data_IF_076534699170
#
_entry.id   IF_076534699170
#
_cell.length_a   1.000
_cell.length_b   1.000
_cell.length_c   1.000
_cell.angle_alpha   90.00
_cell.angle_beta   90.00
_cell.angle_gamma   90.00
#
_symmetry.space_group_name_H-M   'P 1'
#
loop_
_entity.id
_entity.type
_entity.pdbx_description
1 polymer ?
#
# COMPACT_ATOMS: atom_id res chain seq x y z
N UNK A 1 11.72 38.54 81.17
CA UNK A 1 12.26 37.25 80.53
C UNK A 1 11.18 36.44 79.66
N UNK A 2 11.32 36.94 78.64
CA UNK A 2 10.59 36.07 77.44
C UNK A 2 10.90 35.42 76.59
N UNK A 3 10.37 34.05 76.30
CA UNK A 3 10.68 33.50 75.51
C UNK A 3 9.99 33.48 74.42
N UNK A 4 10.66 33.41 73.11
CA UNK A 4 9.79 33.89 72.02
C UNK A 4 10.22 32.73 71.00
N UNK A 5 9.34 31.76 70.96
CA UNK A 5 8.85 30.18 69.95
C UNK A 5 8.82 30.95 68.79
N UNK A 6 9.61 30.89 67.82
CA UNK A 6 9.74 30.89 66.15
C UNK A 6 9.15 29.60 65.68
N UNK A 7 7.82 29.64 65.48
CA UNK A 7 7.62 28.42 64.70
C UNK A 7 7.94 28.90 63.31
N UNK A 8 8.53 28.51 62.31
CA UNK A 8 8.91 28.02 60.93
C UNK A 8 8.01 27.29 60.31
N UNK A 9 6.92 28.05 60.17
CA UNK A 9 6.41 27.28 59.21
C UNK A 9 6.62 26.47 57.77
N UNK A 10 6.85 25.66 57.81
CA UNK A 10 7.66 24.80 56.40
C UNK A 10 6.51 24.75 55.19
N UNK A 11 6.13 25.65 54.67
CA UNK A 11 5.31 25.37 53.03
C UNK A 11 5.89 24.67 52.23
N UNK A 12 5.63 23.49 52.47
CA UNK A 12 5.79 22.36 50.94
C UNK A 12 5.52 23.07 49.94
N UNK A 13 5.61 23.61 49.05
CA UNK A 13 5.06 23.76 47.38
C UNK A 13 4.60 22.92 46.91
N UNK A 14 3.88 21.47 47.00
CA UNK A 14 3.70 20.91 45.86
C UNK A 14 3.56 21.60 44.45
N UNK A 15 4.73 21.96 43.41
CA UNK A 15 4.43 22.11 42.76
C UNK A 15 3.81 20.91 41.87
N UNK A 16 2.89 21.17 41.50
CA UNK A 16 2.15 19.54 40.37
C UNK A 16 2.78 20.41 39.21
N UNK A 17 3.60 20.00 39.24
CA UNK A 17 3.96 19.46 37.23
C UNK A 17 2.61 19.02 36.63
N UNK A 18 1.61 20.25 36.47
CA UNK A 18 0.89 19.62 35.31
C UNK A 18 1.22 20.52 34.54
N UNK A 19 2.31 19.41 33.79
CA UNK A 19 2.93 19.15 32.35
C UNK A 19 1.64 18.77 31.84
N UNK A 20 0.68 19.81 30.95
CA UNK A 20 -0.28 19.40 29.69
C UNK A 20 0.88 18.84 28.96
N UNK A 21 0.46 17.68 29.09
CA UNK A 21 1.27 16.57 27.59
C UNK A 21 -0.11 17.16 27.09
N UNK A 22 0.00 18.33 26.00
CA UNK A 22 -0.15 18.08 24.63
C UNK A 22 -0.87 16.91 24.22
N UNK A 23 -1.68 16.61 24.43
CA UNK A 23 -2.63 15.07 23.94
C UNK A 23 -2.06 15.18 22.33
N UNK A 24 -1.15 15.34 21.82
CA UNK A 24 -1.08 15.08 20.33
C UNK A 24 -1.56 13.33 20.15
N UNK A 25 -3.01 13.25 20.12
CA UNK A 25 -3.26 12.03 19.68
C UNK A 25 -2.84 12.10 18.54
N UNK A 26 -1.85 11.67 18.09
CA UNK A 26 -1.20 10.72 16.72
C UNK A 26 -2.59 9.73 16.51
N UNK A 27 -3.03 10.10 15.30
CA UNK A 27 -4.02 8.99 15.05
C UNK A 27 -3.64 7.80 14.23
N UNK A 28 -2.70 7.16 15.22
CA UNK A 28 -1.71 6.09 14.93
C UNK A 28 -2.40 4.73 14.76
N UNK A 29 -2.90 4.11 14.06
CA UNK A 29 -2.88 2.44 14.58
C UNK A 29 -1.95 1.48 14.41
N UNK A 30 -1.79 0.73 15.99
CA UNK A 30 -1.10 -0.31 15.78
C UNK A 30 -1.62 -1.96 15.93
N UNK A 31 -0.45 -2.20 14.90
CA UNK A 31 -0.86 -3.81 14.59
C UNK A 31 -0.40 -4.82 15.18
N UNK A 32 -0.44 -5.24 16.04
CA UNK A 32 0.71 -6.55 16.26
C UNK A 32 0.21 -7.66 14.88
N UNK A 33 1.77 -8.02 14.36
CA UNK A 33 1.29 -9.30 13.14
C UNK A 33 2.66 -9.94 13.47
N UNK A 34 1.93 -11.43 13.36
CA UNK A 34 3.03 -12.26 13.57
C UNK A 34 3.95 -12.54 12.22
N UNK A 35 3.83 -12.01 11.26
CA UNK A 35 4.64 -12.09 9.88
C UNK A 35 5.44 -11.17 9.50
N UNK A 36 6.70 -10.83 10.01
CA UNK A 36 7.59 -9.65 9.47
C UNK A 36 7.61 -9.98 7.67
N UNK A 37 7.38 -8.97 7.09
CA UNK A 37 7.82 -8.70 5.52
C UNK A 37 9.14 -9.52 6.17
N UNK A 38 10.27 -10.04 4.63
CA UNK A 38 11.24 -10.56 4.31
C UNK A 38 11.98 -9.42 3.50
N UNK A 39 11.26 -9.01 2.43
CA UNK A 39 11.57 -7.61 2.01
C UNK A 39 10.05 -6.96 1.12
N UNK A 40 10.19 -5.59 0.79
CA UNK A 40 9.16 -5.29 0.47
C UNK A 40 8.13 -5.01 -0.53
N UNK A 41 8.86 -6.48 -1.63
CA UNK A 41 8.60 -6.44 -2.86
C UNK A 41 7.88 -8.01 -3.09
N UNK A 42 6.70 -7.60 -4.01
CA UNK A 42 5.82 -8.82 -4.12
C UNK A 42 6.53 -9.64 -5.42
N UNK A 43 7.49 -9.64 -6.33
CA UNK A 43 8.45 -10.16 -6.87
C UNK A 43 9.41 -10.34 -6.64
N UNK A 44 9.69 -10.59 -5.07
CA UNK A 44 10.98 -10.86 -4.82
C UNK A 44 10.87 -12.03 -3.56
N UNK A 45 9.66 -12.62 -3.22
CA UNK A 45 9.72 -13.43 -2.36
C UNK A 45 9.46 -12.95 -0.96
N UNK A 46 8.64 -11.95 -0.68
CA UNK A 46 8.67 -10.89 0.29
C UNK A 46 7.73 -12.09 1.00
N UNK A 47 6.61 -12.71 1.49
CA UNK A 47 5.65 -13.95 1.85
C UNK A 47 4.77 -12.87 2.75
N UNK A 48 3.97 -13.48 3.26
CA UNK A 48 2.46 -13.56 3.72
C UNK A 48 2.84 -11.76 4.45
N UNK A 49 3.97 -11.72 5.02
CA UNK A 49 4.05 -10.13 5.61
C UNK A 49 4.23 -9.06 4.98
N UNK A 50 4.67 -9.00 3.75
CA UNK A 50 4.37 -7.88 2.65
C UNK A 50 3.06 -7.66 2.25
N UNK A 51 2.07 -8.69 1.94
CA UNK A 51 0.92 -8.52 1.72
C UNK A 51 -0.04 -7.58 2.64
N UNK A 52 0.45 -8.44 3.86
CA UNK A 52 -0.32 -8.19 4.99
C UNK A 52 -0.66 -6.62 5.37
N UNK A 53 0.87 -6.01 5.13
CA UNK A 53 1.25 -4.70 5.11
C UNK A 53 1.26 -3.27 4.52
N UNK A 54 1.41 -4.32 3.12
CA UNK A 54 0.98 -3.30 2.33
C UNK A 54 0.15 -3.49 1.43
N UNK A 55 -0.25 -4.76 0.97
CA UNK A 55 -1.76 -4.61 -0.03
C UNK A 55 -2.84 -3.65 0.46
N UNK A 56 -3.04 -2.77 -0.58
CA UNK A 56 -4.39 -1.36 -0.02
C UNK A 56 -3.74 -0.90 0.86
N UNK A 57 -2.45 -0.29 1.15
CA UNK A 57 -2.30 0.68 2.15
C UNK A 57 -0.91 1.18 1.05
N UNK A 58 0.31 0.63 0.78
CA UNK A 58 0.71 1.62 -0.20
C UNK A 58 0.87 1.44 -1.33
N UNK A 59 0.51 -0.25 -1.87
CA UNK A 59 0.20 -0.26 -3.13
C UNK A 59 -1.29 -1.05 -3.59
N UNK A 60 -1.59 -0.72 -4.37
CA UNK A 60 -2.81 -0.75 -4.87
C UNK A 60 -3.16 -1.61 -6.49
N UNK A 61 -4.19 -2.32 -7.11
CA UNK A 61 -3.81 -3.27 -8.02
C UNK A 61 -4.77 -2.29 -8.95
N UNK A 62 -5.29 -3.09 -10.40
CA UNK A 62 -6.20 -2.57 -10.95
C UNK A 62 -7.63 -2.44 -10.55
N UNK A 63 -7.54 -3.55 -9.51
CA UNK A 63 -9.30 -3.53 -8.68
C UNK A 63 -8.89 -4.35 -7.60
N UNK A 64 -9.95 -4.39 -6.07
CA UNK A 64 -9.70 -4.78 -5.13
C UNK A 64 -10.71 -5.48 -5.06
N UNK A 65 -10.68 -6.29 -4.50
CA UNK A 65 -11.41 -7.92 -3.52
C UNK A 65 -12.10 -7.05 -2.90
N UNK A 66 -13.69 -6.87 -2.85
CA UNK A 66 -14.45 -6.78 -1.92
C UNK A 66 -14.84 -7.42 -0.63
N UNK A 67 -15.14 -7.24 0.78
CA UNK A 67 -15.25 -8.23 2.05
C UNK A 67 -16.16 -9.35 1.59
N UNK A 68 -17.21 -9.27 0.60
CA UNK A 68 -18.24 -9.81 -0.02
C UNK A 68 -17.89 -10.62 -1.14
N UNK A 69 -16.18 -10.46 -1.71
CA UNK A 69 -15.71 -11.43 -2.83
C UNK A 69 -15.80 -11.08 -3.69
N UNK A 70 -16.49 -9.97 -4.12
CA UNK A 70 -16.83 -9.11 -5.16
C UNK A 70 -15.87 -8.36 -5.78
N UNK A 71 -15.29 -8.16 -7.22
CA UNK A 71 -14.49 -6.89 -7.71
C UNK A 71 -14.32 -5.84 -7.55
N UNK A 72 -14.05 -5.30 -7.33
CA UNK A 72 -14.08 -3.79 -7.33
C UNK A 72 -13.65 -2.50 -8.14
N UNK A 73 -13.97 -1.66 -9.06
CA UNK A 73 -13.15 -1.01 -9.53
C UNK A 73 -11.73 -0.16 -8.57
N UNK A 74 -10.76 -0.09 -8.84
CA UNK A 74 -9.49 0.60 -8.08
C UNK A 74 -8.78 1.35 -9.14
N UNK A 75 -7.53 1.35 -9.65
CA UNK A 75 -7.18 2.04 -10.75
C UNK A 75 -7.25 1.57 -11.38
N UNK A 76 -8.42 0.47 -12.41
CA UNK A 76 -8.98 0.55 -13.65
C UNK A 76 -10.42 0.57 -13.04
N UNK A 77 -10.98 1.50 -13.73
CA UNK A 77 -12.72 2.00 -13.71
C UNK A 77 -13.49 1.29 -14.35
N UNK A 78 -13.17 0.92 -15.04
CA UNK A 78 -13.95 -0.85 -16.14
C UNK A 78 -13.08 -1.31 -17.08
N UNK A 79 -13.29 -2.68 -17.79
CA UNK A 79 -12.97 -2.98 -18.63
C UNK A 79 -13.99 -3.71 -19.74
N UNK A 80 -13.70 -4.24 -20.80
CA UNK A 80 -14.30 -4.71 -22.02
C UNK A 80 -13.46 -6.32 -21.86
N UNK A 81 -14.25 -7.06 -22.81
CA UNK A 81 -13.70 -8.26 -23.08
C UNK A 81 -14.39 -8.96 -24.64
N UNK A 82 -13.50 -8.99 -25.57
CA UNK A 82 -13.51 -9.61 -26.83
C UNK A 82 -14.54 -10.37 -26.78
N UNK A 83 -15.55 -10.88 -28.14
CA UNK A 83 -16.62 -11.88 -28.14
C UNK A 83 -15.55 -13.11 -27.61
N UNK A 84 -14.38 -13.41 -28.20
CA UNK A 84 -13.61 -14.49 -27.89
C UNK A 84 -13.22 -15.00 -26.66
N UNK A 85 -13.33 -13.89 -25.88
CA UNK A 85 -12.87 -13.65 -24.67
C UNK A 85 -11.46 -14.03 -24.16
N UNK A 86 -10.69 -13.41 -24.98
CA UNK A 86 -9.26 -13.38 -25.34
C UNK A 86 -8.49 -11.95 -25.40
N UNK A 87 -9.11 -10.98 -25.26
CA UNK A 87 -8.52 -10.17 -24.97
C UNK A 87 -9.33 -8.88 -24.32
N UNK A 88 -8.80 -8.21 -23.29
CA UNK A 88 -9.53 -7.70 -22.22
C UNK A 88 -8.94 -6.08 -22.32
N UNK A 89 -9.74 -5.01 -22.31
CA UNK A 89 -9.58 -3.58 -22.75
C UNK A 89 -9.78 -2.90 -21.16
N UNK A 90 -8.95 -2.52 -20.22
CA UNK A 90 -9.00 -1.83 -19.33
C UNK A 90 -8.89 -0.58 -19.36
N UNK A 91 -10.10 0.50 -18.77
CA UNK A 91 -9.93 1.36 -18.88
C UNK A 91 -9.30 1.80 -17.56
N UNK A 92 -8.21 2.78 -17.20
CA UNK A 92 -7.38 3.35 -16.32
C UNK A 92 -8.32 4.48 -15.59
N UNK A 93 -7.99 4.88 -14.41
CA UNK A 93 -8.33 5.61 -13.94
C UNK A 93 -7.37 7.22 -14.16
N UNK A 94 -7.84 8.24 -14.47
CA UNK A 94 -6.98 9.63 -14.26
C UNK A 94 -6.69 10.56 -12.87
N UNK A 95 -5.36 11.21 -13.08
CA UNK A 95 -5.01 11.93 -11.49
C UNK A 95 -4.75 11.11 -10.57
N UNK A 96 -4.37 9.84 -11.00
CA UNK A 96 -4.00 8.58 -10.02
C UNK A 96 -1.91 9.10 -9.67
N UNK A 97 -1.74 9.34 -8.51
CA UNK A 97 -0.03 9.58 -8.44
C UNK A 97 -0.01 8.46 -7.55
N UNK A 98 2.23 8.29 -7.79
CA UNK A 98 2.63 7.29 -6.99
C UNK A 98 3.13 8.27 -5.80
N UNK A 99 3.57 7.34 -4.47
CA UNK A 99 3.65 8.17 -3.91
C UNK A 99 5.22 9.31 -3.92
N UNK A 100 6.67 9.33 -5.06
CA UNK A 100 6.92 10.25 -5.63
C UNK A 100 6.55 11.18 -5.82
N UNK A 101 5.24 11.46 -6.03
CA UNK A 101 4.28 12.60 -6.71
C UNK A 101 4.33 12.13 -8.30
N UNK A 102 4.49 11.03 -9.20
CA UNK A 102 4.80 10.65 -10.58
C UNK A 102 3.59 10.32 -10.63
N UNK A 103 2.85 10.30 -12.10
CA UNK A 103 1.37 10.02 -12.42
C UNK A 103 1.83 8.56 -12.81
N UNK A 104 0.64 8.22 -12.32
CA UNK A 104 0.12 6.65 -13.15
C UNK A 104 -0.66 6.47 -14.18
N UNK A 105 -0.06 5.73 -15.46
CA UNK A 105 -0.37 5.77 -16.09
C UNK A 105 -0.57 4.21 -16.67
N UNK A 106 -1.06 3.99 -18.00
CA UNK A 106 -1.11 2.55 -18.79
C UNK A 106 0.31 1.74 -18.94
N UNK A 107 1.67 2.78 -19.23
CA UNK A 107 2.96 2.02 -19.03
C UNK A 107 3.64 1.39 -18.16
N UNK A 108 2.92 2.10 -16.86
CA UNK A 108 3.15 1.64 -15.64
C UNK A 108 2.48 0.21 -15.12
N UNK A 109 1.43 -0.21 -15.16
CA UNK A 109 0.81 -1.17 -15.51
C UNK A 109 0.83 -2.04 -16.96
N UNK A 110 1.70 -2.31 -17.76
CA UNK A 110 2.65 -2.99 -18.40
C UNK A 110 3.83 -3.34 -17.63
N UNK A 111 4.68 -2.20 -17.32
CA UNK A 111 5.33 -2.84 -16.15
C UNK A 111 5.54 -3.42 -14.95
N UNK A 112 4.34 -3.28 -14.40
CA UNK A 112 4.06 -3.87 -13.24
C UNK A 112 3.50 -5.10 -13.84
N UNK A 113 2.96 -5.36 -14.29
CA UNK A 113 2.30 -6.41 -15.10
C UNK A 113 3.83 -7.93 -15.26
N UNK A 114 4.70 -7.39 -16.41
CA UNK A 114 6.09 -8.29 -17.01
C UNK A 114 6.93 -8.29 -15.90
N UNK A 115 7.17 -7.39 -14.57
CA UNK A 115 7.66 -7.72 -13.71
C UNK A 115 7.08 -9.07 -13.12
N UNK A 116 6.06 -9.16 -12.98
CA UNK A 116 5.68 -10.36 -12.59
C UNK A 116 5.62 -12.05 -13.26
N UNK A 117 5.33 -11.11 -14.80
CA UNK A 117 5.74 -12.25 -15.87
C UNK A 117 7.07 -12.87 -15.84
N UNK A 118 8.38 -12.05 -15.31
CA UNK A 118 9.63 -12.31 -15.58
C UNK A 118 10.43 -13.62 -15.10
N UNK A 119 11.11 -14.04 -15.95
CA UNK A 119 11.54 -15.52 -15.52
C UNK A 119 12.23 -15.66 -14.22
N UNK A 120 12.85 -14.73 -13.51
CA UNK A 120 13.23 -14.72 -12.50
C UNK A 120 12.26 -14.30 -11.33
N UNK A 121 11.21 -14.06 -11.59
CA UNK A 121 10.14 -13.23 -10.56
C UNK A 121 10.07 -14.38 -9.43
N UNK A 122 9.93 -14.19 -8.57
CA UNK A 122 9.43 -15.31 -7.50
C UNK A 122 7.67 -15.01 -6.74
N UNK A 123 7.32 -13.64 -7.65
CA UNK A 123 5.95 -13.75 -7.10
C UNK A 123 4.84 -14.85 -7.33
N UNK A 124 4.11 -14.95 -5.66
CA UNK A 124 3.08 -16.25 -6.04
C UNK A 124 2.08 -16.12 -7.10
N UNK A 125 1.80 -14.64 -7.84
CA UNK A 125 1.00 -14.95 -8.83
C UNK A 125 1.59 -15.29 -10.08
N UNK A 126 2.46 -15.20 -10.74
CA UNK A 126 3.27 -15.52 -11.75
C UNK A 126 2.33 -16.83 -12.60
N UNK A 127 2.32 -17.83 -11.99
CA UNK A 127 1.10 -18.70 -12.50
C UNK A 127 0.12 -18.58 -12.44
N UNK A 128 -0.51 -17.59 -11.82
CA UNK A 128 -2.27 -17.42 -12.48
C UNK A 128 -2.27 -16.35 -13.34
N UNK A 129 -1.12 -15.64 -14.02
CA UNK A 129 -0.92 -14.89 -14.83
C UNK A 129 -0.24 -15.44 -16.11
N UNK A 130 0.38 -16.96 -15.85
CA UNK A 130 0.94 -17.07 -17.28
C UNK A 130 -0.39 -17.50 -18.37
N UNK A 131 -1.14 -17.02 -18.47
CA UNK A 131 -1.92 -17.20 -19.72
C UNK A 131 -2.05 -15.81 -20.51
N UNK A 132 -1.18 -14.96 -19.20
CA UNK A 132 -1.20 -13.62 -20.31
C UNK A 132 0.03 -13.81 -21.62
N UNK A 133 -0.64 -13.49 -22.67
CA UNK A 133 0.53 -13.64 -24.19
C UNK A 133 0.81 -12.58 -24.39
N UNK A 134 0.05 -11.43 -24.42
CA UNK A 134 1.15 -9.70 -23.98
C UNK A 134 0.12 -8.73 -23.46
N UNK A 135 1.12 -7.79 -23.08
CA UNK A 135 0.00 -6.44 -22.51
C UNK A 135 0.76 -5.22 -23.42
N UNK A 136 0.08 -4.62 -23.51
CA UNK A 136 0.44 -2.98 -24.60
C UNK A 136 -0.38 -1.68 -23.54
N UNK A 137 0.45 -1.01 -23.58
CA UNK A 137 -0.53 0.46 -23.68
C UNK A 137 -0.70 1.16 -24.95
N UNK A 138 -1.79 1.19 -25.04
CA UNK A 138 -2.81 2.02 -26.07
C UNK A 138 -2.58 2.80 -26.51
N UNK A 139 -2.71 3.32 -25.35
CA UNK A 139 -2.71 5.15 -24.47
C UNK A 139 -2.97 5.15 -23.13
N UNK A 140 -2.55 6.63 -22.60
CA UNK A 140 -2.01 6.48 -20.97
C UNK A 140 -3.08 6.26 -20.36
N UNK A 141 -4.23 5.80 -20.53
CA UNK A 141 -5.66 5.56 -19.94
C UNK A 141 -6.02 4.20 -20.52
N UNK A 142 -5.23 3.17 -21.33
CA UNK A 142 -5.99 1.78 -21.84
C UNK A 142 -4.88 0.97 -21.86
N UNK A 143 -4.98 0.05 -20.74
CA UNK A 143 -4.18 -0.74 -21.20
C UNK A 143 -5.04 -2.08 -22.03
N UNK A 144 -3.80 -2.70 -22.63
CA UNK A 144 -4.89 -4.02 -23.53
C UNK A 144 -4.01 -5.12 -23.15
N UNK A 145 -4.84 -6.48 -22.91
CA UNK A 145 -4.29 -7.74 -22.25
C UNK A 145 -4.86 -8.87 -23.26
N UNK A 146 -3.70 -9.47 -23.94
CA UNK A 146 -4.25 -10.46 -24.93
C UNK A 146 -4.19 -11.75 -24.14
N UNK A 147 -4.86 -13.27 -23.79
CA UNK A 147 -4.76 -13.94 -23.41
C UNK A 147 -4.55 -15.38 -24.21
N UNK A 148 -3.98 -16.45 -24.34
CA UNK A 148 -3.43 -17.30 -24.53
C UNK A 148 -4.73 -18.86 -24.75
N UNK A 149 -5.55 -17.84 -23.94
CA UNK A 149 -6.82 -18.85 -23.32
C UNK A 149 -7.86 -18.06 -22.89
N UNK A 150 -8.84 -18.15 -22.82
CA UNK A 150 -9.75 -17.72 -21.55
C UNK A 150 -9.16 -18.24 -20.66
N UNK A 151 -9.72 -16.41 -19.65
CA UNK A 151 -9.80 -16.72 -18.31
C UNK A 151 -10.44 -15.50 -17.35
N UNK A 152 -11.52 -16.20 -16.99
CA UNK A 152 -12.78 -15.39 -16.44
C UNK A 152 -11.87 -14.86 -14.91
N UNK A 153 -10.96 -15.20 -14.30
CA UNK A 153 -10.52 -15.07 -13.32
C UNK A 153 -9.50 -13.55 -13.73
N UNK A 154 -8.75 -13.39 -14.64
CA UNK A 154 -8.12 -12.35 -14.98
C UNK A 154 -8.35 -11.16 -14.01
N UNK A 155 -9.50 -10.54 -14.24
CA UNK A 155 -9.69 -9.50 -12.95
C UNK A 155 -9.42 -9.75 -11.67
N UNK A 156 -9.64 -11.17 -10.89
CA UNK A 156 -9.63 -10.85 -9.75
C UNK A 156 -8.11 -11.15 -9.84
N UNK A 157 -7.25 -12.15 -10.02
CA UNK A 157 -5.59 -12.25 -10.55
C UNK A 157 -5.02 -10.75 -10.28
N UNK A 158 -5.62 -9.60 -11.06
CA UNK A 158 -4.97 -8.15 -11.34
C UNK A 158 -5.40 -7.42 -10.20
N UNK A 159 -6.75 -7.58 -8.77
CA UNK A 159 -6.57 -7.15 -8.33
C UNK A 159 -5.11 -7.00 -6.72
N UNK A 160 -4.50 -8.28 -7.02
CA UNK A 160 -3.74 -8.83 -6.09
C UNK A 160 -1.89 -7.77 -6.56
N UNK A 161 -1.88 -7.79 -7.72
CA UNK A 161 -1.18 -7.12 -8.67
C UNK A 161 -0.83 -5.99 -8.38
N UNK A 162 0.50 -5.64 -7.68
CA UNK A 162 0.49 -4.32 -7.28
C UNK A 162 1.34 -3.09 -8.51
N UNK A 163 0.63 -2.14 -8.99
CA UNK A 163 1.17 -1.11 -9.40
C UNK A 163 2.30 -0.52 -9.08
N UNK A 164 3.38 0.04 -9.64
CA UNK A 164 4.59 0.43 -9.56
C UNK A 164 4.58 1.26 -10.76
N UNK A 165 5.82 2.42 -10.61
CA UNK A 165 6.18 3.27 -11.24
C UNK A 165 7.45 2.11 -12.16
N UNK A 166 7.09 2.67 -13.25
CA UNK A 166 8.30 1.99 -15.01
C UNK A 166 9.55 2.23 -14.37
N UNK A 167 10.35 0.99 -14.15
CA UNK A 167 11.45 0.62 -13.91
C UNK A 167 11.48 1.23 -12.10
N UNK A 168 10.79 1.12 -11.69
CA UNK A 168 10.95 0.90 -9.94
C UNK A 168 11.12 -1.05 -9.30
N UNK A 169 12.16 -1.05 -9.21
CA UNK A 169 12.68 -2.24 -8.79
C UNK A 169 13.03 -2.55 -7.24
N UNK A 170 13.02 -1.71 -6.15
CA UNK A 170 12.91 -1.80 -4.88
C UNK A 170 12.60 -3.03 -3.87
N UNK A 171 13.71 -3.15 -2.94
CA UNK A 171 13.41 -4.09 -2.23
C UNK A 171 12.92 -3.77 -0.48
N UNK A 172 13.50 -2.62 -0.20
CA UNK A 172 13.15 -1.88 0.77
C UNK A 172 13.11 -1.15 0.81
N UNK A 173 12.11 -0.57 -0.24
CA UNK A 173 11.31 0.82 -0.44
C UNK A 173 10.00 0.43 -0.88
N UNK A 174 9.09 1.70 -0.68
CA UNK A 174 7.94 1.64 -1.27
C UNK A 174 7.86 2.59 -2.26
N UNK A 175 7.03 2.82 -3.49
CA UNK A 175 6.01 3.59 -4.34
C UNK A 175 5.24 3.07 -4.92
N UNK A 176 4.23 3.12 -4.46
CA UNK A 176 2.68 2.76 -4.96
C UNK A 176 1.49 4.24 -5.00
N UNK A 177 0.50 3.74 -5.14
CA UNK A 177 -0.69 4.58 -5.58
C UNK A 177 -1.05 4.27 -4.10
N UNK A 178 -1.18 3.89 -3.25
CA UNK A 178 -2.22 3.41 -2.11
C UNK A 178 -2.08 4.97 -1.28
N UNK A 179 -2.82 4.61 0.36
CA UNK A 179 -3.58 6.11 0.74
C UNK A 179 -2.17 5.89 1.86
N UNK A 180 -1.21 5.18 2.28
CA UNK A 180 -0.27 5.45 2.75
C UNK A 180 1.15 5.15 2.12
N UNK A 181 2.35 5.16 2.63
CA UNK A 181 3.61 5.49 1.85
C UNK A 181 4.79 4.94 2.96
N UNK A 182 5.49 4.32 2.62
CA UNK A 182 6.73 4.29 4.03
C UNK A 182 6.77 5.43 4.62
N UNK A 183 6.91 5.46 5.78
CA UNK A 183 8.06 6.01 6.80
C UNK A 183 9.09 5.06 7.45
N UNK A 184 9.21 4.56 8.31
CA UNK A 184 10.26 3.54 8.52
C UNK A 184 9.76 2.30 8.69
N UNK A 185 11.16 1.16 8.15
CA UNK A 185 11.45 -0.28 8.39
C UNK A 185 12.02 -0.11 9.25
N UNK A 186 12.04 -1.33 10.57
CA UNK A 186 12.77 -1.72 11.51
C UNK A 186 13.01 -2.20 11.66
N UNK A 187 13.34 -3.50 11.08
CA UNK A 187 14.22 -4.98 10.92
C UNK A 187 13.79 -5.93 12.05
N UNK A 188 12.98 -7.33 12.30
CA UNK A 188 12.78 -7.45 13.81
C UNK A 188 11.88 -6.70 14.68
N UNK A 189 11.64 -5.66 14.17
CA UNK A 189 10.21 -4.56 14.99
C UNK A 189 9.69 -4.13 14.50
N UNK A 190 9.68 -3.19 13.83
CA UNK A 190 8.54 -2.54 13.36
C UNK A 190 8.33 -1.89 11.52
N UNK A 191 6.95 -2.08 11.01
CA UNK A 191 7.03 -1.10 9.80
C UNK A 191 6.04 -0.27 9.95
N UNK A 192 6.62 1.00 9.85
CA UNK A 192 5.44 2.35 9.92
C UNK A 192 5.13 2.98 8.51
N UNK A 193 4.05 3.18 8.61
CA UNK A 193 3.33 3.91 7.33
C UNK A 193 2.70 4.89 7.62
N UNK A 194 3.17 6.10 6.85
CA UNK A 194 2.17 7.47 7.14
C UNK A 194 1.01 7.64 6.04
N UNK A 195 0.12 8.20 6.27
CA UNK A 195 -0.90 8.97 5.34
C UNK A 195 -0.29 9.81 4.56
N UNK A 196 -0.60 9.42 2.98
CA UNK A 196 -0.39 10.43 1.54
C UNK A 196 -1.22 11.52 1.65
N UNK A 197 -0.55 12.72 1.71
CA UNK A 197 -0.90 14.00 1.09
C UNK A 197 -1.36 13.51 -0.87
N UNK A 198 -2.80 14.20 -1.22
CA UNK A 198 -2.78 13.51 -2.82
C UNK A 198 -3.10 12.63 -2.55
N UNK A 199 -3.65 11.49 -2.25
CA UNK A 199 -4.11 10.38 -2.65
C UNK A 199 -5.36 10.65 -3.24
N UNK A 200 -5.59 10.05 -4.51
CA UNK A 200 -6.60 10.07 -5.27
C UNK A 200 -8.08 9.74 -5.28
N UNK A 201 -7.86 8.64 -3.71
CA UNK A 201 -9.21 8.15 -3.05
C UNK A 201 -9.61 9.10 -1.97
N UNK A 202 -10.15 8.39 -1.06
CA UNK A 202 -10.91 9.17 -0.03
C UNK A 202 -9.59 9.27 1.12
N UNK A 203 -9.52 10.53 1.77
CA UNK A 203 -8.31 10.60 2.45
C UNK A 203 -7.75 9.59 3.87
N UNK A 204 -7.06 9.14 4.04
CA UNK A 204 -6.86 7.86 5.23
C UNK A 204 -7.38 8.76 6.41
N UNK A 205 -8.06 7.89 7.23
CA UNK A 205 -9.19 8.75 8.97
C UNK A 205 -7.82 8.64 9.55
N UNK A 206 -6.67 7.77 9.53
CA UNK A 206 -5.63 7.88 10.34
C UNK A 206 -4.31 8.46 10.07
N UNK A 207 -3.58 8.91 10.48
CA UNK A 207 -2.43 9.65 9.91
C UNK A 207 -1.08 8.77 9.62
N UNK A 208 -1.33 7.58 10.76
CA UNK A 208 -0.06 6.71 10.57
C UNK A 208 -0.68 4.81 10.99
N UNK A 209 -0.04 3.85 10.61
CA UNK A 209 -0.19 2.88 10.81
C UNK A 209 1.29 2.52 11.05
N UNK A 210 1.26 1.45 12.29
CA UNK A 210 2.70 0.72 12.62
C UNK A 210 2.20 -0.84 13.04
N UNK A 211 2.96 -1.51 11.94
CA UNK A 211 2.96 -2.97 12.24
C UNK A 211 4.39 -3.25 13.18
N UNK A 212 3.75 -4.10 14.07
CA UNK A 212 4.76 -4.58 15.27
C UNK A 212 5.14 -6.20 15.00
N UNK A 213 6.37 -6.58 15.21
CA UNK A 213 6.44 -7.74 15.37
C UNK A 213 7.20 -8.68 16.45
#
# INVERSE_FOLDING_TARGET
LALTAATIAAAMALAACSGGAANSTSDTIEIGSLYEPVNLSNIAGGGQGVTEALNGNAYEGLFYLADDGTIQPQLATSYDVSEDGLTYTFHLREGVTFSDGTGFDAADAVHSINRVLAEDSQSARKSQLAVINSVEATDPQTLTVTLSQRSISLPYNLSYLWMVPEGFDSQTETDGTGPYSLDAWTKGSTLALKARDGYWGDAPKNDAVTFHY
#
